data_IF_829583608362
#
_entry.id   IF_829583608362
#
_cell.length_a   1.000
_cell.length_b   1.000
_cell.length_c   1.000
_cell.angle_alpha   90.00
_cell.angle_beta   90.00
_cell.angle_gamma   90.00
#
_symmetry.space_group_name_H-M   'P 1'
#
loop_
_entity.id
_entity.type
_entity.pdbx_description
1 polymer ?
#
# COMPACT_ATOMS: atom_id res chain seq x y z
N UNK A 1 -11.62 -9.04 -3.30
CA UNK A 1 -11.45 -10.04 -4.21
C UNK A 1 -12.43 -11.07 -3.35
N UNK A 2 -13.18 -12.10 -4.63
CA UNK A 2 -14.13 -12.92 -4.00
C UNK A 2 -13.69 -14.28 -4.77
N UNK A 3 -13.41 -15.47 -4.21
CA UNK A 3 -12.85 -17.29 -4.50
C UNK A 3 -14.04 -17.95 -3.61
N UNK A 4 -14.89 -18.62 -4.31
CA UNK A 4 -15.82 -19.33 -4.06
C UNK A 4 -16.79 -18.47 -3.13
N UNK A 5 -16.82 -19.21 -2.12
CA UNK A 5 -17.81 -18.93 -0.75
C UNK A 5 -16.78 -18.05 -0.05
N UNK A 6 -15.91 -17.45 -0.12
CA UNK A 6 -14.52 -16.24 1.00
C UNK A 6 -14.39 -14.91 -0.27
N UNK A 7 -14.65 -13.97 1.16
CA UNK A 7 -14.73 -12.63 0.74
C UNK A 7 -13.52 -11.93 1.07
N UNK A 8 -12.42 -11.29 0.31
CA UNK A 8 -11.30 -10.89 1.01
C UNK A 8 -11.35 -9.01 0.97
N UNK A 9 -11.68 -8.37 1.93
CA UNK A 9 -10.99 -6.90 1.73
C UNK A 9 -9.42 -6.61 1.99
N UNK A 10 -8.82 -5.74 1.35
CA UNK A 10 -7.41 -5.41 1.65
C UNK A 10 -7.25 -4.58 0.71
N UNK A 11 -5.91 -3.74 1.20
CA UNK A 11 -5.46 -2.67 0.17
C UNK A 11 -4.47 -2.74 -0.87
N UNK A 12 -4.54 -2.11 -1.91
CA UNK A 12 -3.43 -2.57 -2.99
C UNK A 12 -2.73 -1.47 -3.39
N UNK A 13 -1.87 -1.78 -4.37
CA UNK A 13 -1.18 -0.50 -4.56
C UNK A 13 -1.97 1.17 -5.13
N UNK A 14 -3.03 0.87 -5.17
CA UNK A 14 -3.59 1.73 -6.31
C UNK A 14 -4.76 2.07 -5.07
N UNK A 15 -5.34 1.49 -3.96
CA UNK A 15 -6.09 2.08 -3.12
C UNK A 15 -5.02 3.09 -1.80
N UNK A 16 -3.79 2.06 -1.73
CA UNK A 16 -3.26 3.13 -0.94
C UNK A 16 -2.43 4.39 -1.66
N UNK A 17 -2.44 4.31 -2.93
CA UNK A 17 -1.99 5.92 -4.27
C UNK A 17 -3.20 6.95 -3.45
N UNK A 18 -4.36 6.49 -3.32
CA UNK A 18 -5.55 6.82 -3.25
C UNK A 18 -5.79 7.82 -1.88
N UNK A 19 -5.45 6.73 -1.21
CA UNK A 19 -5.33 7.26 0.73
C UNK A 19 -4.51 7.96 1.08
N UNK A 20 -2.89 7.57 -0.07
CA UNK A 20 -2.03 9.22 0.36
C UNK A 20 -2.36 10.61 -0.46
N UNK A 21 -3.20 10.47 -1.20
CA UNK A 21 -3.70 11.90 -2.32
C UNK A 21 -4.30 12.56 -1.14
N UNK A 22 -5.60 11.70 -0.69
CA UNK A 22 -6.08 12.08 0.44
C UNK A 22 -5.50 12.61 1.68
N UNK A 23 -4.75 12.05 2.05
CA UNK A 23 -3.59 12.11 3.31
C UNK A 23 -3.04 13.88 2.84
N UNK A 24 -2.61 14.07 1.90
CA UNK A 24 -1.82 15.27 1.11
C UNK A 24 -2.64 16.44 1.43
N UNK A 25 -3.87 15.91 0.74
CA UNK A 25 -4.83 17.11 0.61
C UNK A 25 -5.38 17.14 2.00
N UNK A 26 -5.52 16.29 3.22
CA UNK A 26 -6.20 17.32 4.27
C UNK A 26 -4.72 17.33 5.10
N UNK A 27 -3.18 17.69 4.62
CA UNK A 27 -2.41 18.15 5.42
C UNK A 27 -2.04 17.57 6.72
N UNK A 28 -1.93 16.23 6.78
CA UNK A 28 -1.87 15.17 8.00
C UNK A 28 -0.32 14.83 7.55
N UNK A 29 0.20 14.55 8.30
CA UNK A 29 2.04 15.01 8.34
C UNK A 29 2.65 13.34 8.21
N UNK A 30 2.35 12.24 8.22
CA UNK A 30 2.33 11.29 7.36
C UNK A 30 1.61 9.78 7.56
N UNK A 31 1.83 8.43 7.25
CA UNK A 31 1.08 7.18 6.92
C UNK A 31 1.77 6.52 8.22
N UNK A 32 0.90 5.51 9.25
CA UNK A 32 1.49 4.55 9.40
C UNK A 32 0.75 3.45 8.62
N UNK A 33 2.40 2.36 8.53
CA UNK A 33 2.22 1.19 7.87
C UNK A 33 2.56 -0.18 9.45
N UNK A 34 0.80 -1.14 9.00
CA UNK A 34 1.34 -2.28 9.80
C UNK A 34 0.91 -3.89 8.28
N UNK A 35 1.80 -4.31 8.94
CA UNK A 35 2.85 -4.32 9.20
C UNK A 35 4.40 -4.60 7.85
N UNK A 36 5.33 -4.08 8.06
CA UNK A 36 6.42 -4.54 6.87
C UNK A 36 6.24 -6.24 6.66
N UNK A 37 6.51 -6.93 7.47
CA UNK A 37 6.39 -8.20 7.13
C UNK A 37 5.09 -8.93 6.42
N UNK A 38 4.42 -8.30 6.53
CA UNK A 38 2.80 -8.23 5.80
C UNK A 38 2.65 -7.95 4.22
N UNK A 39 3.64 -6.80 3.79
CA UNK A 39 3.76 -6.57 2.44
C UNK A 39 4.80 -7.85 1.55
N UNK A 40 4.80 -7.69 0.45
CA UNK A 40 5.66 -8.77 -0.20
C UNK A 40 6.80 -8.43 -0.26
N UNK A 41 7.51 -8.34 1.25
CA UNK A 41 9.10 -7.79 1.69
C UNK A 41 9.78 -8.49 0.56
N UNK A 42 9.88 -9.81 0.05
CA UNK A 42 10.57 -11.01 -0.46
C UNK A 42 10.57 -10.37 -2.33
N UNK A 43 9.58 -9.51 -2.46
CA UNK A 43 9.05 -9.75 -3.83
C UNK A 43 9.18 -10.59 -4.62
N UNK A 44 8.24 -12.07 -4.32
CA UNK A 44 8.14 -13.06 -4.62
C UNK A 44 6.88 -13.87 -4.62
N UNK A 45 5.67 -12.84 -4.50
CA UNK A 45 4.20 -13.32 -4.82
C UNK A 45 3.31 -12.71 -5.34
N UNK A 46 3.60 -11.30 -5.18
CA UNK A 46 3.06 -10.14 -6.12
C UNK A 46 3.57 -9.89 -7.31
N UNK A 47 4.69 -9.87 -8.06
CA UNK A 47 5.06 -9.78 -9.14
C UNK A 47 5.54 -8.30 -9.51
N UNK A 48 5.51 -7.59 -8.28
CA UNK A 48 5.49 -6.12 -8.37
C UNK A 48 7.29 -5.51 -7.41
N UNK A 49 8.05 -6.71 -7.50
CA UNK A 49 9.02 -6.09 -6.19
C UNK A 49 9.05 -6.60 -5.16
N UNK A 50 10.15 -6.13 -4.13
CA UNK A 50 9.72 -5.68 -2.85
C UNK A 50 9.19 -4.57 -2.17
N UNK A 51 8.41 -5.04 -1.46
CA UNK A 51 7.73 -3.92 -0.30
C UNK A 51 6.68 -2.67 -1.20
N UNK A 52 5.71 -3.98 -2.26
CA UNK A 52 4.86 -2.77 -3.34
C UNK A 52 4.31 -1.93 -2.47
N UNK A 53 3.45 -2.39 -0.96
CA UNK A 53 2.66 -1.53 -0.46
C UNK A 53 3.84 0.11 0.22
N UNK A 54 4.65 -0.41 0.98
CA UNK A 54 5.31 0.76 0.93
C UNK A 54 6.16 1.69 0.20
N UNK A 55 6.58 0.94 -0.56
CA UNK A 55 6.89 1.82 -2.14
C UNK A 55 5.96 2.39 -2.47
N UNK A 56 4.61 2.07 -2.63
CA UNK A 56 3.83 2.99 -3.10
C UNK A 56 3.59 4.61 -2.41
N UNK A 57 3.33 4.24 -0.38
CA UNK A 57 3.26 4.94 0.72
C UNK A 57 4.01 6.42 0.12
N UNK A 58 5.88 5.98 -0.11
CA UNK A 58 7.24 6.81 -0.46
C UNK A 58 7.07 7.08 -1.82
N UNK A 59 6.69 6.70 -2.56
CA UNK A 59 6.23 7.26 -4.13
C UNK A 59 5.09 8.48 -4.19
N UNK A 60 4.55 8.52 -2.54
CA UNK A 60 3.18 9.67 -2.94
C UNK A 60 3.28 10.38 -2.01
N UNK A 61 4.19 10.18 -0.40
CA UNK A 61 4.62 10.81 0.49
C UNK A 61 5.75 11.63 0.13
N UNK A 62 6.83 10.84 -0.60
CA UNK A 62 8.18 11.46 -0.47
C UNK A 62 8.43 12.68 -1.50
N UNK A 63 9.00 13.60 -0.97
CA UNK A 63 9.77 14.48 -1.51
C UNK A 63 10.69 14.32 -2.62
N UNK A 64 10.69 14.60 -4.05
CA UNK A 64 11.78 14.37 -4.89
C UNK A 64 13.09 15.04 -4.45
#
# INVERSE_FOLDING_TARGET
>A
MVKGNQWYGYDNEETIRIKMKWLKEKGYGGAFIWTLDFDDFKGTSCGKGPYPLLNAINNELGSE
#
